data_IF_079084583635
#
_entry.id   IF_079084583635
#
_cell.length_a   1.000
_cell.length_b   1.000
_cell.length_c   1.000
_cell.angle_alpha   90.00
_cell.angle_beta   90.00
_cell.angle_gamma   90.00
#
_symmetry.space_group_name_H-M   'P 1'
#
loop_
_entity.id
_entity.type
_entity.pdbx_description
1 polymer ?
#
# COMPACT_ATOMS: atom_id res chain seq x y z
N UNK A 1 9.78 0.65 22.81
CA UNK A 1 9.72 1.64 21.87
C UNK A 1 8.75 1.08 20.72
N UNK A 2 8.01 2.17 20.67
CA UNK A 2 6.30 1.76 19.96
C UNK A 2 7.04 1.79 17.93
N UNK A 3 6.52 1.32 17.81
CA UNK A 3 6.60 0.85 16.02
C UNK A 3 5.61 1.45 15.17
N UNK A 4 4.77 2.22 15.82
CA UNK A 4 3.68 3.37 14.72
C UNK A 4 4.07 4.45 15.16
N UNK A 5 4.94 5.32 14.61
CA UNK A 5 4.90 6.74 14.93
C UNK A 5 3.73 7.26 13.79
N UNK A 6 2.88 7.93 14.30
CA UNK A 6 1.86 8.75 13.96
C UNK A 6 2.70 10.06 12.80
N UNK A 7 2.62 10.15 11.39
CA UNK A 7 3.50 11.01 11.17
C UNK A 7 2.56 12.64 11.23
N UNK A 8 2.54 13.35 12.38
CA UNK A 8 2.16 14.45 12.86
C UNK A 8 3.27 15.33 13.51
N UNK A 9 4.49 16.08 12.52
CA UNK A 9 5.28 17.52 12.97
C UNK A 9 5.66 17.77 11.63
N UNK A 10 5.75 19.20 11.22
CA UNK A 10 5.73 19.69 10.35
C UNK A 10 7.33 19.14 9.37
N UNK A 11 8.30 18.40 9.80
CA UNK A 11 9.17 17.57 9.28
C UNK A 11 8.80 16.96 8.05
N UNK A 12 7.91 16.27 8.33
CA UNK A 12 7.49 14.92 7.81
C UNK A 12 6.19 15.22 6.30
N UNK A 13 5.98 17.05 6.12
CA UNK A 13 5.45 17.57 4.93
C UNK A 13 6.55 18.00 4.34
N UNK A 14 7.72 18.11 4.29
CA UNK A 14 8.93 19.23 3.39
C UNK A 14 9.44 17.57 2.72
N UNK A 15 9.35 16.53 3.93
CA UNK A 15 10.13 15.32 3.53
C UNK A 15 9.06 14.65 2.08
N UNK A 16 7.70 15.10 2.46
CA UNK A 16 6.42 14.55 1.41
C UNK A 16 6.66 15.22 0.13
N UNK A 17 6.51 16.32 0.51
CA UNK A 17 6.79 17.38 -0.87
C UNK A 17 8.20 17.10 -1.82
N UNK A 18 9.24 17.37 -1.10
CA UNK A 18 10.63 16.39 -1.88
C UNK A 18 10.10 15.25 -2.58
N UNK A 19 10.03 14.10 -1.73
CA UNK A 19 9.66 12.97 -2.49
C UNK A 19 8.49 12.69 -3.82
N UNK A 20 7.37 13.66 -3.57
CA UNK A 20 6.61 13.77 -4.65
C UNK A 20 7.24 14.45 -5.94
N UNK A 21 8.37 15.38 -5.97
CA UNK A 21 8.63 15.91 -6.81
C UNK A 21 9.57 14.86 -7.22
N UNK A 22 10.35 13.67 -6.49
CA UNK A 22 11.39 13.01 -6.97
C UNK A 22 10.91 11.93 -8.23
N UNK A 23 9.88 11.83 -7.30
CA UNK A 23 8.68 10.93 -8.33
C UNK A 23 8.38 11.68 -9.47
N UNK A 24 7.87 12.79 -9.82
CA UNK A 24 7.83 13.45 -11.17
C UNK A 24 8.65 13.42 -11.78
N UNK A 25 9.72 13.82 -11.34
CA UNK A 25 11.21 13.76 -12.44
C UNK A 25 11.07 12.90 -12.80
N UNK A 26 11.12 11.52 -11.93
CA UNK A 26 11.35 9.83 -12.64
C UNK A 26 10.30 9.76 -13.80
N UNK A 27 8.83 9.89 -13.06
CA UNK A 27 8.18 9.40 -13.89
C UNK A 27 8.02 10.40 -15.68
N UNK A 28 8.29 11.22 -15.49
CA UNK A 28 8.71 12.45 -16.61
C UNK A 28 9.46 12.04 -17.80
N UNK A 29 10.58 11.44 -17.16
CA UNK A 29 11.77 11.20 -17.34
C UNK A 29 11.49 9.47 -18.44
N UNK A 30 10.92 8.94 -17.75
CA UNK A 30 11.10 7.39 -17.91
C UNK A 30 9.62 6.46 -18.58
N UNK A 31 8.49 7.48 -17.78
CA UNK A 31 7.30 6.62 -17.97
C UNK A 31 5.96 7.72 -18.27
N UNK A 32 5.98 8.76 -19.06
CA UNK A 32 5.46 9.71 -19.80
C UNK A 32 4.18 9.07 -20.86
N UNK A 33 4.99 8.13 -21.66
CA UNK A 33 3.78 7.15 -22.56
C UNK A 33 3.32 6.02 -22.04
N UNK A 34 3.53 6.02 -21.08
CA UNK A 34 2.79 4.49 -19.81
C UNK A 34 1.99 5.03 -19.01
N UNK A 35 2.34 6.47 -18.45
CA UNK A 35 1.20 7.12 -18.19
C UNK A 35 0.12 7.65 -19.18
N UNK A 36 0.27 7.86 -20.43
CA UNK A 36 -0.40 8.12 -21.81
C UNK A 36 -1.55 7.14 -21.60
N UNK A 37 -0.85 5.77 -21.88
CA UNK A 37 -1.68 4.62 -22.31
C UNK A 37 -2.36 4.22 -21.20
N UNK A 38 -1.72 4.92 -20.35
CA UNK A 38 -2.85 4.20 -18.96
C UNK A 38 -4.73 4.50 -19.35
N UNK A 39 -4.43 6.68 -19.33
CA UNK A 39 -5.24 7.44 -19.70
C UNK A 39 -6.29 7.16 -20.76
N UNK A 40 -6.01 6.52 -21.41
CA UNK A 40 -6.32 5.95 -23.09
C UNK A 40 -7.15 4.32 -22.51
N UNK A 41 -6.75 3.84 -21.93
CA UNK A 41 -7.16 2.21 -21.34
C UNK A 41 -8.12 2.15 -20.13
N UNK A 42 -7.91 3.37 -19.79
CA UNK A 42 -8.97 3.24 -18.38
C UNK A 42 -10.45 3.26 -18.46
N UNK A 43 -10.91 2.14 -17.77
CA UNK A 43 -10.88 1.42 -16.34
C UNK A 43 -9.91 0.35 -16.68
N UNK A 44 -9.63 -0.28 -17.93
CA UNK A 44 -9.37 -1.53 -17.81
C UNK A 44 -8.05 -1.61 -17.18
N UNK A 45 -7.25 -0.55 -17.07
CA UNK A 45 -5.81 -0.75 -16.65
C UNK A 45 -5.50 0.02 -15.71
N UNK A 46 -5.56 -0.05 -13.88
CA UNK A 46 -5.52 1.03 -13.16
C UNK A 46 -4.46 0.97 -12.64
N UNK A 47 -2.92 0.54 -12.78
CA UNK A 47 -1.98 0.84 -12.32
C UNK A 47 -0.73 0.90 -13.20
N UNK A 48 -0.13 1.60 -12.82
CA UNK A 48 1.38 2.17 -13.62
C UNK A 48 2.40 0.91 -12.97
N UNK A 49 3.05 0.33 -13.76
CA UNK A 49 4.04 -1.13 -13.04
C UNK A 49 5.54 -0.09 -13.52
N UNK A 50 6.52 0.39 -12.34
CA UNK A 50 7.63 0.78 -12.15
C UNK A 50 8.64 0.13 -11.98
N UNK A 51 9.17 -0.40 -13.08
CA UNK A 51 10.01 -1.32 -12.41
C UNK A 51 11.48 -0.65 -11.44
N UNK A 52 11.73 -1.18 -10.40
CA UNK A 52 13.18 -0.97 -9.37
C UNK A 52 14.36 -0.72 -10.07
N UNK A 53 14.20 -1.58 -11.23
CA UNK A 53 15.46 -1.15 -11.57
C UNK A 53 16.17 -0.01 -12.54
N UNK A 54 14.72 0.39 -13.04
CA UNK A 54 14.60 1.82 -13.81
C UNK A 54 14.90 2.91 -12.47
N UNK A 55 14.34 2.60 -11.60
CA UNK A 55 14.13 3.49 -10.31
C UNK A 55 15.58 3.66 -9.85
N UNK A 56 16.41 2.27 -9.81
CA UNK A 56 17.77 2.35 -9.30
C UNK A 56 18.79 3.02 -10.02
N UNK A 57 18.65 2.97 -11.52
CA UNK A 57 19.46 3.43 -12.53
C UNK A 57 19.29 5.03 -12.57
N UNK A 58 18.40 5.51 -11.90
CA UNK A 58 18.01 7.69 -11.70
C UNK A 58 18.26 7.45 -10.48
N UNK A 59 18.15 7.15 -9.20
CA UNK A 59 18.51 7.32 -8.47
C UNK A 59 18.88 6.40 -7.14
N UNK A 60 20.36 5.53 -7.04
CA UNK A 60 20.18 4.42 -6.38
C UNK A 60 19.69 4.63 -4.71
N UNK A 61 20.08 5.72 -4.00
CA UNK A 61 20.01 6.23 -2.40
C UNK A 61 18.06 6.70 -2.86
N UNK A 62 17.78 7.08 -3.87
CA UNK A 62 15.87 6.82 -3.83
C UNK A 62 15.09 5.72 -3.54
N UNK A 63 15.85 4.46 -4.18
CA UNK A 63 15.56 3.24 -4.83
C UNK A 63 15.47 2.63 -3.70
N UNK A 64 16.92 2.92 -2.71
CA UNK A 64 17.00 2.08 -1.53
C UNK A 64 16.03 2.76 -0.21
N UNK A 65 15.60 3.70 -0.32
CA UNK A 65 14.77 4.28 0.56
C UNK A 65 12.85 4.12 -0.18
N UNK A 66 12.93 3.43 -1.15
CA UNK A 66 11.26 2.83 -1.43
C UNK A 66 11.50 1.43 -0.81
N UNK A 67 12.30 0.61 -0.23
CA UNK A 67 12.52 -0.87 0.18
C UNK A 67 12.34 -0.28 1.63
N UNK A 68 13.31 0.43 2.30
CA UNK A 68 12.62 0.84 3.65
C UNK A 68 11.56 1.72 4.52
N UNK A 69 11.06 2.41 3.41
CA UNK A 69 10.33 3.42 3.51
C UNK A 69 9.32 3.31 2.65
N UNK A 70 8.71 2.31 2.47
CA UNK A 70 7.47 2.16 1.04
C UNK A 70 6.39 2.62 1.02
N UNK A 71 5.94 2.85 2.21
CA UNK A 71 4.39 3.66 2.71
C UNK A 71 4.68 5.18 2.68
N UNK A 72 5.71 5.90 2.99
CA UNK A 72 5.86 7.46 2.07
C UNK A 72 5.87 7.38 0.54
N UNK A 73 6.45 6.71 0.16
CA UNK A 73 6.70 6.32 -1.08
C UNK A 73 5.36 6.19 -2.04
N UNK A 74 4.70 5.11 -1.31
CA UNK A 74 3.38 5.04 -2.20
C UNK A 74 2.34 6.40 -2.26
N UNK A 75 2.07 6.90 -1.11
CA UNK A 75 1.44 8.05 -1.22
C UNK A 75 2.14 9.41 -1.92
N UNK A 76 3.34 9.21 -1.84
CA UNK A 76 4.55 10.40 -2.79
C UNK A 76 4.01 9.77 -4.43
N UNK A 77 4.23 8.78 -4.86
CA UNK A 77 4.01 8.15 -6.27
C UNK A 77 2.62 8.32 -6.58
N UNK A 78 1.44 8.01 -6.36
CA UNK A 78 0.39 8.02 -6.30
C UNK A 78 -0.51 9.45 -6.88
N UNK A 79 0.67 10.85 -5.98
CA UNK A 79 0.27 11.80 -6.27
C UNK A 79 1.08 12.17 -7.26
N UNK A 80 1.76 11.79 -7.88
CA UNK A 80 2.53 12.61 -8.14
C UNK A 80 2.46 12.26 -9.86
N UNK A 81 2.06 11.01 -10.13
CA UNK A 81 1.06 10.11 -11.21
C UNK A 81 -0.38 10.92 -11.70
N UNK A 82 -0.95 11.18 -10.42
CA UNK A 82 -2.29 11.70 -10.66
C UNK A 82 -2.25 13.52 -11.07
N UNK A 83 -0.98 14.26 -10.77
CA UNK A 83 -0.35 15.50 -11.18
C UNK A 83 0.02 15.36 -12.72
N UNK A 84 0.71 14.66 -12.98
CA UNK A 84 1.18 14.47 -14.09
C UNK A 84 -0.19 14.36 -15.25
N UNK A 85 -1.23 12.97 -14.86
CA UNK A 85 -2.84 13.48 -15.52
C UNK A 85 -3.23 14.18 -15.12
N UNK A 86 -3.12 14.87 -14.23
CA UNK A 86 -3.78 16.41 -14.25
C UNK A 86 -3.78 17.43 -15.23
N UNK A 87 -2.23 17.17 -15.00
CA UNK A 87 -1.35 18.38 -16.43
C UNK A 87 -1.48 18.39 -17.64
N UNK A 88 -2.00 16.96 -18.25
CA UNK A 88 -2.74 16.35 -19.50
C UNK A 88 -4.08 16.17 -19.74
N UNK A 89 -4.87 16.64 -19.24
CA UNK A 89 -5.91 16.99 -18.82
C UNK A 89 -6.99 15.74 -18.07
N UNK A 90 -6.38 14.71 -17.58
CA UNK A 90 -6.67 13.74 -17.76
C UNK A 90 -6.83 13.61 -15.62
N UNK A 91 -7.29 14.71 -15.00
CA UNK A 91 -7.39 14.97 -13.40
C UNK A 91 -8.68 13.53 -13.11
N UNK A 92 -9.26 13.10 -14.20
CA UNK A 92 -10.40 11.95 -13.45
C UNK A 92 -10.06 10.90 -12.73
N UNK A 93 -8.68 10.27 -13.50
CA UNK A 93 -7.79 9.15 -13.78
C UNK A 93 -7.13 9.33 -12.07
N UNK A 94 -7.83 8.64 -11.56
CA UNK A 94 -6.12 7.87 -10.09
C UNK A 94 -5.76 6.15 -10.28
N UNK A 95 -4.48 6.28 -11.09
CA UNK A 95 -3.95 5.16 -11.00
C UNK A 95 -3.06 4.61 -10.07
N UNK A 96 -2.74 3.35 -9.81
CA UNK A 96 -2.18 3.24 -8.51
C UNK A 96 -0.28 2.68 -9.30
N UNK A 97 0.59 3.41 -8.66
CA UNK A 97 1.76 2.80 -8.68
C UNK A 97 2.05 1.66 -8.41
N UNK A 98 2.58 0.23 -9.42
CA UNK A 98 3.05 -0.76 -8.73
C UNK A 98 4.10 -0.81 -9.04
N UNK A 99 5.17 -1.21 -7.66
CA UNK A 99 6.82 -1.22 -7.92
C UNK A 99 7.26 -3.19 -8.10
N UNK A 100 7.86 -3.20 -9.39
CA UNK A 100 8.07 -4.82 -9.79
C UNK A 100 9.48 -4.29 -10.04
N UNK A 101 9.63 -6.20 -10.67
CA UNK A 101 11.21 -6.67 -10.38
C UNK A 101 12.23 -5.86 -9.34
N UNK A 102 11.61 -6.42 -8.19
CA UNK A 102 12.34 -6.02 -6.97
C UNK A 102 13.73 -6.82 -7.04
N UNK A 103 15.12 -5.96 -6.46
CA UNK A 103 16.56 -7.00 -6.26
C UNK A 103 16.16 -7.98 -5.40
N UNK A 104 17.46 -9.44 -6.04
CA UNK A 104 17.26 -10.80 -5.59
C UNK A 104 17.69 -10.34 -3.80
N UNK A 105 18.23 -9.73 -3.36
CA UNK A 105 18.51 -9.56 -2.25
C UNK A 105 17.12 -9.43 -1.24
N UNK A 106 15.68 -8.40 -2.07
CA UNK A 106 14.42 -8.53 -1.23
C UNK A 106 14.27 -9.96 -1.43
N UNK A 107 14.28 -10.72 -2.45
CA UNK A 107 13.31 -11.64 -2.37
C UNK A 107 13.48 -13.02 -0.86
N UNK A 108 12.45 -13.55 -0.70
CA UNK A 108 12.34 -13.90 0.45
C UNK A 108 11.49 -15.02 0.60
N UNK A 109 11.68 -16.39 0.99
CA UNK A 109 10.90 -18.02 0.98
C UNK A 109 9.94 -17.26 2.40
N UNK A 110 8.98 -17.53 2.62
CA UNK A 110 7.66 -17.55 3.75
C UNK A 110 8.11 -17.87 4.95
N UNK A 111 9.47 -19.19 4.79
CA UNK A 111 10.40 -19.36 6.04
C UNK A 111 11.87 -18.43 6.66
N UNK A 112 12.08 -18.01 5.83
CA UNK A 112 13.03 -17.00 5.97
C UNK A 112 12.57 -15.80 6.48
N UNK A 113 11.22 -15.09 6.47
CA UNK A 113 10.94 -14.42 7.17
C UNK A 113 11.25 -13.61 8.79
N UNK A 114 11.60 -12.72 8.83
CA UNK A 114 12.15 -12.25 10.25
C UNK A 114 11.22 -10.88 10.79
N UNK A 115 11.46 -10.56 11.70
CA UNK A 115 10.97 -9.22 12.35
C UNK A 115 12.08 -8.27 11.66
N UNK A 116 13.29 -8.57 11.22
CA UNK A 116 13.69 -7.08 10.50
C UNK A 116 13.15 -6.82 9.47
N UNK A 117 12.26 -7.77 8.73
CA UNK A 117 11.90 -7.45 7.31
C UNK A 117 10.66 -6.72 7.73
N UNK A 118 10.33 -6.72 8.99
CA UNK A 118 8.51 -6.15 9.37
C UNK A 118 8.90 -4.48 8.86
N UNK A 119 7.49 -4.42 8.11
CA UNK A 119 7.95 -3.02 7.29
C UNK A 119 8.68 -2.68 6.01
N UNK A 120 9.44 -3.66 5.92
CA UNK A 120 10.24 -3.29 4.36
C UNK A 120 9.47 -4.10 3.35
N UNK A 121 10.08 -3.57 2.00
CA UNK A 121 9.09 -3.88 0.94
C UNK A 121 9.99 -5.14 0.23
N UNK A 122 10.00 -6.37 0.62
CA UNK A 122 9.68 -7.52 -0.02
C UNK A 122 9.14 -8.39 -1.50
N UNK A 123 10.00 -9.17 -1.75
CA UNK A 123 9.14 -10.35 -2.51
C UNK A 123 8.78 -11.58 -2.41
N UNK A 124 7.70 -12.21 -1.83
CA UNK A 124 7.91 -13.79 -2.12
C UNK A 124 7.79 -14.44 -3.40
N UNK A 125 7.97 -15.42 -4.07
CA UNK A 125 7.80 -16.58 -4.88
C UNK A 125 6.88 -17.72 -3.97
N UNK A 126 5.63 -17.44 -4.71
CA UNK A 126 4.75 -18.80 -3.81
C UNK A 126 4.00 -19.26 -4.53
N UNK A 127 3.11 -20.06 -4.59
CA UNK A 127 1.91 -20.38 -4.97
C UNK A 127 0.44 -20.20 -4.45
N UNK A 128 -0.53 -19.71 -5.11
CA UNK A 128 -1.75 -19.04 -4.27
C UNK A 128 -2.45 -20.46 -4.19
N UNK A 129 -2.95 -20.77 -2.21
CA UNK A 129 -3.76 -21.87 -1.83
C UNK A 129 -5.05 -21.52 -1.84
N UNK A 130 -5.26 -20.06 -1.14
CA UNK A 130 -7.06 -20.08 -1.05
C UNK A 130 -6.99 -18.54 -1.22
N UNK A 131 -8.66 -18.19 -1.91
CA UNK A 131 -8.34 -16.91 -1.96
C UNK A 131 -10.26 -16.58 -1.12
N UNK A 132 -10.26 -15.28 -0.52
CA UNK A 132 -11.51 -14.79 0.10
C UNK A 132 -12.27 -14.07 -1.30
N UNK A 133 -13.96 -14.15 -1.20
CA UNK A 133 -14.50 -13.52 -1.95
C UNK A 133 -13.82 -11.49 -1.57
N UNK A 134 -13.80 -10.89 -2.82
CA UNK A 134 -13.69 -9.62 -2.88
C UNK A 134 -14.62 -8.44 -2.03
N UNK A 135 -14.21 -7.87 -0.96
CA UNK A 135 -15.08 -7.50 -0.18
C UNK A 135 -14.72 -5.77 0.16
N UNK A 136 -15.51 -4.70 -0.09
CA UNK A 136 -15.97 -3.29 0.45
C UNK A 136 -15.15 -3.19 1.60
N UNK A 137 -13.79 -2.15 1.23
CA UNK A 137 -13.18 -1.52 2.83
C UNK A 137 -13.02 -0.29 2.96
N UNK A 138 -12.94 0.22 3.72
CA UNK A 138 -13.29 1.94 3.87
C UNK A 138 -11.66 1.91 3.77
N UNK A 139 -11.12 2.65 2.65
CA UNK A 139 -9.53 3.14 2.32
C UNK A 139 -9.21 4.28 3.30
N UNK A 140 -10.29 5.15 3.10
CA UNK A 140 -10.17 6.95 4.28
C UNK A 140 -11.40 7.37 4.80
N UNK A 141 -11.55 7.10 6.27
CA UNK A 141 -12.75 7.61 6.46
C UNK A 141 -13.13 9.04 7.06
N UNK A 142 -14.10 9.91 6.32
CA UNK A 142 -13.99 11.60 6.50
C UNK A 142 -14.97 11.75 8.15
N UNK A 143 -14.48 12.66 8.94
CA UNK A 143 -15.16 12.67 10.00
C UNK A 143 -15.50 14.20 10.30
N UNK A 144 -16.61 14.55 10.72
CA UNK A 144 -17.31 15.81 11.06
C UNK A 144 -16.90 16.00 12.64
N UNK A 145 -16.40 16.92 12.92
CA UNK A 145 -16.56 17.43 14.70
C UNK A 145 -17.94 18.12 14.57
N UNK A 146 -18.26 17.48 15.87
CA UNK A 146 -19.37 18.11 16.36
C UNK A 146 -19.79 19.51 17.00
N UNK A 147 -18.67 20.12 17.60
CA UNK A 147 -18.55 21.35 17.71
C UNK A 147 -17.90 22.08 16.93
N UNK A 148 -17.35 22.10 15.73
CA UNK A 148 -16.85 23.21 14.98
C UNK A 148 -17.66 22.56 13.07
N UNK A 149 -17.88 21.54 13.23
CA UNK A 149 -18.42 21.01 11.71
C UNK A 149 -16.88 20.99 10.73
N UNK A 150 -15.57 20.68 11.39
CA UNK A 150 -14.63 20.50 10.86
C UNK A 150 -14.79 18.84 10.25
N UNK A 151 -13.86 19.51 8.79
CA UNK A 151 -14.03 17.62 8.12
C UNK A 151 -12.51 17.47 8.63
N UNK A 152 -12.19 16.36 9.17
CA UNK A 152 -11.07 15.44 9.22
C UNK A 152 -11.12 13.99 8.73
N UNK A 153 -9.67 13.95 7.80
CA UNK A 153 -10.01 12.36 6.75
C UNK A 153 -8.68 12.08 8.01
N UNK A 154 -9.15 10.47 7.83
CA UNK A 154 -8.24 9.35 8.35
C UNK A 154 -7.71 7.96 7.74
N UNK A 155 -6.87 8.20 7.27
CA UNK A 155 -7.13 6.55 6.43
C UNK A 155 -7.25 5.35 7.31
N UNK A 156 -7.43 4.54 6.65
CA UNK A 156 -7.68 3.10 7.56
C UNK A 156 -7.03 2.23 7.46
N UNK A 157 -5.92 1.78 8.40
CA UNK A 157 -5.17 0.72 7.87
C UNK A 157 -5.46 -0.52 7.96
N UNK A 158 -6.14 -0.47 8.92
CA UNK A 158 -7.08 -1.91 8.91
C UNK A 158 -8.43 -1.85 8.77
N UNK A 159 -9.15 -3.42 8.45
CA UNK A 159 -10.72 -3.76 8.58
C UNK A 159 -11.10 -3.75 9.59
N UNK A 160 -10.58 -4.60 10.77
CA UNK A 160 -10.90 -4.56 11.63
C UNK A 160 -11.41 -3.56 12.46
N UNK A 161 -10.93 -2.32 12.30
CA UNK A 161 -11.27 -1.52 13.51
C UNK A 161 -11.22 -0.30 13.08
N UNK A 162 -12.39 0.67 13.27
CA UNK A 162 -12.48 2.18 12.36
C UNK A 162 -11.63 3.29 13.33
N UNK A 163 -10.79 3.83 12.87
CA UNK A 163 -9.75 4.59 13.21
C UNK A 163 -10.54 6.06 13.45
N UNK A 164 -10.87 6.33 14.50
CA UNK A 164 -11.24 7.56 14.61
C UNK A 164 -10.29 9.15 14.88
N UNK A 165 -10.59 10.38 14.66
CA UNK A 165 -9.61 11.26 15.32
C UNK A 165 -9.80 11.21 16.98
N UNK A 166 -8.48 11.63 17.66
CA UNK A 166 -7.98 11.98 18.51
C UNK A 166 -8.34 13.68 19.23
N UNK A 167 -8.25 14.05 18.29
CA UNK A 167 -8.74 15.45 18.15
C UNK A 167 -8.78 16.16 16.92
N UNK A 168 -9.39 17.29 16.98
CA UNK A 168 -10.04 18.30 15.69
C UNK A 168 -8.94 19.33 15.68
N UNK A 169 -7.56 18.62 14.67
CA UNK A 169 -6.59 19.55 14.74
C UNK A 169 -6.76 20.53 13.92
N UNK A 170 -5.97 21.48 14.89
CA UNK A 170 -6.32 23.60 14.79
C UNK A 170 -5.23 23.58 13.70
N UNK A 171 -4.32 22.98 13.41
CA UNK A 171 -3.24 23.29 12.29
C UNK A 171 -4.16 23.36 10.63
N UNK A 172 -5.31 22.32 11.10
CA UNK A 172 -6.25 22.10 9.68
C UNK A 172 -6.97 22.95 9.67
N UNK A 173 -7.56 23.94 10.34
CA UNK A 173 -8.81 25.07 10.54
C UNK A 173 -9.75 24.49 11.49
N UNK A 174 -9.41 23.23 12.19
CA UNK A 174 -10.23 22.81 13.74
C UNK A 174 -10.02 23.07 15.00
N UNK A 175 -11.19 22.95 15.55
CA UNK A 175 -11.41 23.27 17.05
C UNK A 175 -10.00 23.11 18.34
N UNK A 176 -9.61 22.29 18.38
CA UNK A 176 -8.50 21.47 19.12
C UNK A 176 -9.38 20.88 20.12
N UNK A 177 -10.28 20.24 19.97
CA UNK A 177 -10.67 19.80 21.36
C UNK A 177 -10.63 18.39 21.07
N UNK A 178 -10.33 17.12 21.93
CA UNK A 178 -10.50 16.01 21.82
C UNK A 178 -11.53 15.15 22.03
N UNK A 179 -11.41 14.07 21.44
CA UNK A 179 -12.63 13.43 21.36
C UNK A 179 -12.93 12.74 22.53
N UNK A 180 -12.86 13.42 23.84
CA UNK A 180 -13.44 13.06 25.01
C UNK A 180 -13.82 14.02 24.74
N UNK A 181 -13.80 15.55 24.61
CA UNK A 181 -14.35 16.69 24.73
C UNK A 181 -16.03 17.12 23.46
N UNK A 182 -15.38 16.37 22.71
CA UNK A 182 -16.35 16.68 21.45
C UNK A 182 -16.33 15.35 20.77
N UNK A 183 -17.10 15.04 19.88
CA UNK A 183 -17.66 13.80 18.96
C UNK A 183 -17.56 13.91 17.89
N UNK A 184 -17.03 12.85 17.15
CA UNK A 184 -16.79 13.25 15.52
C UNK A 184 -17.60 12.01 14.75
N UNK A 185 -18.56 12.52 13.73
CA UNK A 185 -19.19 11.54 13.40
C UNK A 185 -18.30 11.30 12.03
N UNK A 186 -18.91 9.59 11.59
CA UNK A 186 -18.21 9.18 10.01
C UNK A 186 -19.48 9.86 9.33
N UNK A 187 -18.63 10.06 8.29
CA UNK A 187 -19.47 10.54 6.82
C UNK A 187 -19.28 9.70 5.93
N UNK A 188 -20.20 8.34 5.67
CA UNK A 188 -20.00 7.26 4.65
C UNK A 188 -19.83 7.69 3.22
N UNK A 189 -20.59 9.10 3.36
CA UNK A 189 -20.64 9.29 1.60
C UNK A 189 -19.33 10.21 1.05
N UNK A 190 -18.73 10.65 2.31
CA UNK A 190 -17.41 11.38 2.01
C UNK A 190 -16.34 10.40 2.11
N UNK A 191 -16.27 9.49 2.76
CA UNK A 191 -15.33 8.34 2.90
C UNK A 191 -15.29 7.74 1.68
N UNK A 192 -13.76 7.54 1.31
CA UNK A 192 -12.93 6.74 -0.11
C UNK A 192 -13.32 4.64 0.71
N UNK A 193 -14.28 3.95 -0.41
CA UNK A 193 -13.87 2.66 -0.34
C UNK A 193 -13.14 2.13 -1.29
N UNK A 194 -12.56 1.16 -0.92
CA UNK A 194 -11.88 0.26 -2.06
C UNK A 194 -12.37 -1.20 -1.87
N UNK A 195 -11.89 -2.02 -2.74
CA UNK A 195 -12.09 -3.50 -2.80
C UNK A 195 -10.89 -4.03 -2.27
N UNK A 196 -11.10 -5.07 -1.52
CA UNK A 196 -9.85 -5.77 -0.74
C UNK A 196 -10.24 -7.50 -0.75
N UNK A 197 -9.11 -7.71 -0.45
CA UNK A 197 -9.25 -10.06 -0.82
C UNK A 197 -8.09 -10.23 -0.30
N UNK A 198 -8.52 -11.42 0.45
CA UNK A 198 -7.26 -12.23 1.45
C UNK A 198 -6.89 -13.12 0.76
N UNK A 199 -5.65 -13.75 0.83
CA UNK A 199 -5.14 -14.39 -0.47
C UNK A 199 -4.14 -14.88 0.31
N UNK A 200 -3.95 -16.62 0.49
CA UNK A 200 -3.18 -17.83 1.33
C UNK A 200 -1.97 -17.79 0.06
N UNK A 201 -1.00 -17.69 0.57
CA UNK A 201 0.39 -18.29 -0.05
C UNK A 201 0.94 -19.28 0.56
N UNK A 202 1.33 -19.96 -0.31
CA UNK A 202 2.67 -21.55 0.20
C UNK A 202 3.77 -21.52 -0.26
N UNK A 203 4.39 -21.52 0.33
CA UNK A 203 6.21 -21.73 -0.32
C UNK A 203 6.06 -22.88 -1.39
N UNK A 204 6.68 -22.65 -2.68
CA UNK A 204 7.18 -23.49 -3.64
C UNK A 204 7.66 -24.63 -2.91
N UNK A 205 6.89 -25.74 -3.37
CA UNK A 205 7.83 -27.18 -3.20
C UNK A 205 9.15 -27.48 -3.03
N UNK A 206 9.88 -26.48 -3.95
CA UNK A 206 10.96 -26.23 -4.78
C UNK A 206 12.05 -25.85 -4.02
N UNK A 207 11.99 -25.09 -2.97
CA UNK A 207 12.32 -24.18 -1.86
C UNK A 207 11.86 -24.95 -0.87
N UNK A 208 11.31 -25.88 -0.51
CA UNK A 208 11.33 -26.39 0.69
C UNK A 208 12.33 -27.53 0.96
N UNK A 209 12.90 -27.48 2.34
CA UNK A 209 13.78 -28.67 2.21
C UNK A 209 13.20 -30.10 2.37
N UNK A 210 13.53 -31.15 2.24
CA UNK A 210 12.94 -32.17 2.57
C UNK A 210 12.65 -32.91 3.61
N UNK A 211 11.72 -33.22 3.79
CA UNK A 211 10.77 -33.59 4.87
C UNK A 211 9.89 -32.47 5.89
N UNK A 212 10.22 -31.41 5.81
CA UNK A 212 9.56 -29.94 6.36
C UNK A 212 8.39 -29.97 5.60
N UNK A 213 7.39 -29.52 6.08
CA UNK A 213 6.30 -28.96 5.51
C UNK A 213 6.31 -27.15 5.09
N UNK A 214 5.74 -27.16 4.04
CA UNK A 214 5.77 -25.36 3.24
C UNK A 214 5.09 -24.72 4.13
N UNK A 215 5.72 -23.63 4.67
CA UNK A 215 4.99 -22.52 5.45
C UNK A 215 4.03 -22.06 4.79
N UNK A 216 3.27 -20.95 5.15
CA UNK A 216 2.17 -20.14 4.57
C UNK A 216 1.70 -18.89 5.18
N UNK A 217 1.59 -17.59 4.53
CA UNK A 217 1.53 -16.41 4.90
C UNK A 217 0.35 -15.72 4.15
N UNK A 218 -0.40 -15.01 5.12
CA UNK A 218 -1.52 -14.50 4.53
C UNK A 218 -1.36 -13.02 3.77
N UNK A 219 -1.81 -12.81 2.76
CA UNK A 219 -1.68 -11.72 1.98
C UNK A 219 -2.70 -11.00 1.73
N UNK A 220 -2.58 -9.83 1.95
CA UNK A 220 -3.87 -8.75 1.49
C UNK A 220 -3.62 -8.09 0.69
N UNK A 221 -4.38 -8.17 -0.86
CA UNK A 221 -4.66 -7.57 -1.90
C UNK A 221 -5.32 -6.29 -2.07
N UNK A 222 -5.57 -5.00 -2.77
CA UNK A 222 -6.00 -4.24 -2.36
C UNK A 222 -6.36 -3.06 -3.82
N UNK A 223 -7.44 -2.66 -4.12
CA UNK A 223 -7.48 -2.07 -5.44
C UNK A 223 -7.67 -2.87 -6.85
N UNK A 224 -7.02 -2.70 -7.75
CA UNK A 224 -7.02 -2.81 -8.92
C UNK A 224 -6.29 -4.35 -8.93
N UNK A 225 -5.64 -5.06 -7.78
CA UNK A 225 -4.65 -5.97 -7.40
C UNK A 225 -6.33 -7.54 -7.21
N UNK A 226 -7.39 -6.99 -6.60
CA UNK A 226 -8.21 -7.66 -6.44
C UNK A 226 -8.87 -8.61 -7.50
N UNK A 227 -9.11 -9.85 -6.97
CA UNK A 227 -9.09 -10.81 -8.04
C UNK A 227 -9.00 -11.20 -9.49
N UNK A 228 -6.91 -10.59 -9.37
CA UNK A 228 -6.18 -11.15 -10.30
C UNK A 228 -5.74 -12.48 -10.25
N UNK A 229 -5.64 -12.94 -9.58
CA UNK A 229 -5.05 -14.37 -8.78
C UNK A 229 -6.48 -15.84 -8.85
N UNK A 230 -5.87 -16.66 -8.75
CA UNK A 230 -6.58 -18.01 -9.09
C UNK A 230 -5.79 -19.22 -7.51
N UNK A 231 -6.59 -19.93 -7.05
CA UNK A 231 -5.97 -20.87 -6.25
C UNK A 231 -5.17 -22.06 -7.47
N UNK A 232 -3.98 -22.45 -6.92
CA UNK A 232 -3.07 -22.82 -7.87
C UNK A 232 -2.07 -22.11 -8.28
N UNK A 233 -2.54 -20.87 -8.79
CA UNK A 233 -1.54 -20.02 -9.75
C UNK A 233 -0.11 -19.69 -8.96
N UNK A 234 1.03 -19.42 -9.70
CA UNK A 234 2.82 -19.37 -8.93
C UNK A 234 2.91 -17.85 -9.51
N UNK A 235 2.57 -17.27 -8.29
CA UNK A 235 3.03 -15.65 -8.52
C UNK A 235 4.19 -15.50 -7.15
N UNK A 236 4.69 -14.09 -8.12
CA UNK A 236 5.48 -13.21 -7.38
C UNK A 236 4.94 -12.32 -6.95
N UNK A 237 5.07 -12.38 -5.61
CA UNK A 237 4.18 -11.15 -4.83
C UNK A 237 5.09 -10.20 -4.07
N UNK A 238 4.88 -9.04 -4.62
CA UNK A 238 5.93 -7.96 -3.90
C UNK A 238 4.83 -7.31 -3.67
N UNK A 239 5.52 -7.00 -1.47
CA UNK A 239 4.45 -5.98 -0.96
C UNK A 239 5.70 -5.97 0.64
N UNK A 240 4.39 -5.03 1.55
CA UNK A 240 5.20 -4.95 2.65
C UNK A 240 4.72 -5.96 3.68
N UNK A 241 5.69 -6.50 4.40
CA UNK A 241 5.29 -7.04 5.34
C UNK A 241 4.52 -6.34 6.80
N UNK A 242 3.73 -6.73 7.00
CA UNK A 242 3.20 -5.82 8.75
C UNK A 242 2.60 -7.18 9.57
N UNK A 243 2.68 -6.73 10.95
CA UNK A 243 1.89 -7.91 11.56
C UNK A 243 0.41 -7.39 11.32
N UNK A 244 -0.35 -8.45 11.54
CA UNK A 244 -1.78 -8.35 11.82
C UNK A 244 -2.07 -9.03 13.44
N UNK A 245 -2.61 -8.03 14.01
CA UNK A 245 -2.95 -8.34 15.55
C UNK A 245 -4.53 -8.85 15.47
N UNK A 246 -4.97 -10.05 15.77
CA UNK A 246 -5.99 -11.14 16.07
C UNK A 246 -6.03 -10.63 17.46
N UNK A 247 -7.20 -10.29 17.82
CA UNK A 247 -7.71 -9.28 19.00
C UNK A 247 -8.45 -10.60 19.64
N UNK A 248 -9.26 -11.83 18.80
CA UNK A 248 -10.04 -12.83 19.86
C UNK A 248 -8.98 -14.06 19.95
N UNK A 249 -7.47 -14.03 20.06
CA UNK A 249 -7.02 -15.03 20.22
C UNK A 249 -5.18 -14.31 20.70
N UNK A 250 -5.32 -13.32 20.96
CA UNK A 250 -4.10 -12.97 21.47
C UNK A 250 -2.74 -13.58 20.16
N UNK A 251 -2.40 -14.24 19.04
CA UNK A 251 -1.42 -14.08 18.28
C UNK A 251 -1.65 -13.01 17.06
N UNK A 252 -0.75 -12.55 17.06
CA UNK A 252 0.01 -11.71 15.92
C UNK A 252 0.44 -12.75 14.72
N UNK A 253 0.41 -12.23 13.54
CA UNK A 253 0.56 -12.86 12.82
C UNK A 253 0.95 -12.56 11.50
N UNK A 254 1.96 -12.45 11.10
CA UNK A 254 2.62 -12.15 10.29
C UNK A 254 1.49 -11.85 8.89
N UNK A 255 1.93 -10.37 7.59
CA UNK A 255 0.45 -10.81 6.77
C UNK A 255 1.59 -10.01 5.93
N UNK A 256 1.56 -9.92 4.74
CA UNK A 256 2.18 -8.95 3.59
C UNK A 256 0.81 -8.83 3.06
N UNK A 257 1.34 -6.86 2.71
CA UNK A 257 0.29 -6.34 1.86
C UNK A 257 1.17 -6.20 0.42
N UNK A 258 -0.17 -6.74 -0.76
CA UNK A 258 0.59 -6.84 -1.95
C UNK A 258 0.32 -5.87 -2.88
N UNK A 259 1.61 -5.25 -2.89
CA UNK A 259 1.97 -4.46 -3.91
C UNK A 259 1.65 -4.44 -5.39
N UNK A 260 2.06 -5.76 -6.04
CA UNK A 260 2.06 -6.38 -7.56
C UNK A 260 1.85 -7.57 -7.55
N UNK A 261 1.45 -8.10 -8.28
CA UNK A 261 1.41 -9.68 -9.24
C UNK A 261 2.36 -9.73 -10.21
N UNK A 262 3.02 -10.10 -10.05
CA UNK A 262 4.00 -10.29 -11.89
C UNK A 262 3.66 -12.06 -12.00
N UNK A 263 2.70 -12.35 -12.93
CA UNK A 263 2.84 -13.95 -13.36
C UNK A 263 4.19 -14.61 -13.85
N UNK A 264 4.73 -15.58 -13.08
CA UNK A 264 5.81 -15.94 -13.92
C UNK A 264 5.69 -16.01 -15.36
N UNK A 265 6.67 -15.74 -16.16
CA UNK A 265 6.28 -16.09 -17.13
C UNK A 265 6.95 -17.58 -17.67
N UNK A 266 5.82 -18.38 -18.13
CA UNK A 266 5.67 -19.81 -18.08
C UNK A 266 7.10 -19.76 -19.51
#
# INVERSE_FOLDING_TARGET
GHPYRTPWCGESMIQDFDLTARWSTLLHAHFTEDVHNIAQLWPDVQSLEVSYRTIEGFDPTFAQSILEQPDLHDDASNRAVRELLADVGYGNINPWVRIVHLPSDQVRTVSQLRSDDIGLMISIDAVVTKISGVRPRMYSATFKCAACEHLTIIQQPNEQELISPMECSQIDGGCGLTNRQTRFHLLQERSTLTNSQFIELQELPEQVRGGVQPERISCVAEHDLTGKVNPGDRVKANGVLFIRSQRKFGKDTPCLLYTSPSPRDT
#
